data_IF_030263806230
#
_entry.id   IF_030263806230
#
_cell.length_a   1.000
_cell.length_b   1.000
_cell.length_c   1.000
_cell.angle_alpha   90.00
_cell.angle_beta   90.00
_cell.angle_gamma   90.00
#
_symmetry.space_group_name_H-M   'P 1'
#
loop_
_entity.id
_entity.type
_entity.pdbx_description
1 polymer ?
#
# COMPACT_ATOMS: atom_id res chain seq x y z
N UNK A 1 0.92 3.36 21.72
CA UNK A 1 1.27 3.88 20.25
C UNK A 1 2.47 3.48 20.33
N UNK A 2 2.75 3.07 18.69
CA UNK A 2 3.56 2.25 18.46
C UNK A 2 4.76 3.51 17.09
N UNK A 3 5.20 4.02 17.84
CA UNK A 3 5.96 5.00 17.19
C UNK A 3 7.69 4.33 16.52
N UNK A 4 7.97 3.50 17.14
CA UNK A 4 9.11 3.05 16.31
C UNK A 4 8.84 1.69 15.39
N UNK A 5 7.58 1.65 15.00
CA UNK A 5 7.47 0.16 13.69
C UNK A 5 7.71 0.58 12.25
N UNK A 6 8.11 -0.25 11.68
CA UNK A 6 8.15 0.10 10.25
C UNK A 6 7.03 0.12 9.52
N UNK A 7 6.82 1.41 8.79
CA UNK A 7 5.58 0.83 7.33
C UNK A 7 6.47 0.97 6.78
N UNK A 8 5.79 -0.55 6.08
CA UNK A 8 6.47 -0.97 4.72
C UNK A 8 4.68 -0.90 3.75
N UNK A 9 5.32 -0.63 2.22
CA UNK A 9 4.53 -0.21 1.44
C UNK A 9 4.25 -1.41 0.66
N UNK A 10 3.03 -1.45 0.62
CA UNK A 10 2.13 -3.08 0.54
C UNK A 10 1.08 -2.28 -0.70
N UNK A 11 1.71 -3.17 -2.08
CA UNK A 11 0.97 -3.26 -3.34
C UNK A 11 0.11 -4.24 -3.15
N UNK A 12 -1.39 -4.13 -3.71
CA UNK A 12 -2.26 -5.54 -4.41
C UNK A 12 -2.77 -5.44 -5.58
N UNK A 13 -2.71 -6.40 -5.83
CA UNK A 13 -3.05 -6.71 -7.12
C UNK A 13 -4.54 -7.46 -7.34
N UNK A 14 -5.31 -6.90 -8.42
CA UNK A 14 -6.55 -7.38 -8.59
C UNK A 14 -7.66 -7.55 -7.32
N UNK A 15 -7.40 -6.62 -6.44
CA UNK A 15 -8.28 -7.08 -4.95
C UNK A 15 -9.73 -6.22 -5.50
N UNK A 16 -9.79 -5.20 -6.08
CA UNK A 16 -10.79 -4.59 -6.86
C UNK A 16 -11.93 -5.55 -7.45
N UNK A 17 -11.14 -6.54 -8.21
CA UNK A 17 -11.75 -7.31 -9.07
C UNK A 17 -12.55 -8.80 -8.39
N UNK A 18 -11.72 -9.12 -7.70
CA UNK A 18 -12.10 -10.10 -6.81
C UNK A 18 -13.32 -9.69 -6.07
N UNK A 19 -12.93 -8.71 -5.01
CA UNK A 19 -14.28 -7.80 -4.64
C UNK A 19 -14.64 -6.74 -5.17
N UNK A 20 -15.49 -6.40 -6.41
CA UNK A 20 -15.95 -4.84 -6.83
C UNK A 20 -16.89 -4.89 -5.90
N UNK A 21 -17.18 -3.47 -5.69
CA UNK A 21 -18.26 -2.61 -4.63
C UNK A 21 -19.35 -2.98 -5.27
N UNK A 22 -20.16 -3.47 -4.33
CA UNK A 22 -21.41 -3.49 -4.37
C UNK A 22 -21.84 -5.38 -4.51
N UNK A 23 -20.52 -5.92 -5.09
CA UNK A 23 -21.22 -7.42 -5.62
C UNK A 23 -21.64 -8.35 -4.38
N UNK A 24 -22.42 -9.26 -4.07
CA UNK A 24 -22.71 -9.86 -3.22
C UNK A 24 -21.79 -11.55 -2.71
N UNK A 25 -21.13 -11.36 -4.25
CA UNK A 25 -20.27 -13.26 -4.25
C UNK A 25 -18.83 -12.38 -4.78
N UNK A 26 -17.65 -12.92 -4.09
CA UNK A 26 -16.33 -12.75 -5.02
C UNK A 26 -16.35 -13.32 -6.01
N UNK A 27 -15.15 -13.09 -6.70
CA UNK A 27 -14.64 -13.58 -8.34
C UNK A 27 -13.84 -14.29 -7.33
N UNK A 28 -13.23 -15.75 -8.33
CA UNK A 28 -12.17 -16.38 -7.81
C UNK A 28 -11.23 -15.84 -9.06
N UNK A 29 -10.47 -15.51 -9.08
CA UNK A 29 -9.76 -14.69 -9.70
C UNK A 29 -8.18 -14.49 -8.50
N UNK A 30 -7.18 -15.16 -9.55
CA UNK A 30 -5.62 -14.72 -8.87
C UNK A 30 -5.49 -13.10 -8.36
N UNK A 31 -5.09 -13.22 -6.69
CA UNK A 31 -4.58 -11.84 -6.80
C UNK A 31 -3.32 -12.15 -6.10
N UNK A 32 -2.41 -10.60 -6.22
CA UNK A 32 -0.73 -10.63 -5.51
C UNK A 32 -0.83 -9.59 -4.37
N UNK A 33 -0.13 -10.03 -3.75
CA UNK A 33 0.49 -8.93 -3.13
C UNK A 33 2.29 -8.54 -3.08
N UNK A 34 2.86 -7.81 -3.07
CA UNK A 34 4.28 -6.90 -3.62
C UNK A 34 4.28 -6.24 -2.26
N UNK A 35 5.38 -6.81 -1.31
CA UNK A 35 6.27 -5.70 -0.53
C UNK A 35 7.19 -5.15 -0.75
N UNK A 36 7.52 -3.67 -0.12
CA UNK A 36 8.16 -2.77 -0.62
C UNK A 36 9.09 -3.07 0.61
N UNK A 37 10.39 -1.84 0.58
CA UNK A 37 11.45 -1.88 1.23
C UNK A 37 10.70 -0.53 1.97
N UNK A 38 10.77 -1.26 3.83
CA UNK A 38 10.43 0.05 4.44
C UNK A 38 10.82 1.69 4.71
N UNK A 39 9.38 2.17 4.83
CA UNK A 39 9.50 3.62 4.97
C UNK A 39 9.47 4.40 6.22
N UNK A 40 10.64 5.43 6.05
CA UNK A 40 10.63 5.92 7.50
C UNK A 40 10.36 7.53 7.66
N UNK A 41 9.88 7.62 8.26
CA UNK A 41 9.45 9.33 8.60
C UNK A 41 10.92 9.90 9.10
N UNK A 42 11.40 11.32 8.28
CA UNK A 42 12.56 11.63 8.07
C UNK A 42 11.82 13.18 9.40
N UNK A 43 13.31 13.72 10.17
CA UNK A 43 12.91 14.36 10.75
C UNK A 43 12.62 15.82 10.51
N UNK A 44 11.31 16.38 10.74
CA UNK A 44 10.86 17.38 10.63
C UNK A 44 10.24 17.33 9.23
N UNK A 45 9.57 16.01 8.80
CA UNK A 45 9.11 15.92 7.69
C UNK A 45 7.43 15.98 7.56
N UNK A 46 6.99 16.97 6.71
CA UNK A 46 5.27 16.98 6.50
C UNK A 46 4.84 16.20 6.15
N UNK A 47 3.64 16.23 7.12
CA UNK A 47 2.50 14.82 6.82
C UNK A 47 2.64 14.82 5.55
N UNK A 48 2.19 15.83 4.60
CA UNK A 48 1.92 15.74 3.16
C UNK A 48 3.12 15.33 2.01
N UNK A 49 4.09 15.55 2.18
CA UNK A 49 5.64 14.88 1.87
C UNK A 49 5.63 13.41 2.12
N UNK A 50 5.26 13.08 3.11
CA UNK A 50 5.71 11.73 3.95
C UNK A 50 4.41 11.12 3.11
N UNK A 51 3.52 11.66 3.16
CA UNK A 51 2.44 10.42 2.28
C UNK A 51 2.41 10.82 0.87
N UNK A 52 3.21 11.51 0.23
CA UNK A 52 3.35 11.51 -1.36
C UNK A 52 4.52 10.48 -1.73
N UNK A 53 5.41 10.74 -0.70
CA UNK A 53 6.86 9.77 -0.91
C UNK A 53 6.30 8.41 -0.86
N UNK A 54 5.56 8.17 0.16
CA UNK A 54 4.67 6.51 0.71
C UNK A 54 3.85 5.92 -0.42
N UNK A 55 2.91 7.27 -1.11
CA UNK A 55 2.43 6.97 -1.82
C UNK A 55 3.01 6.11 -3.48
N UNK A 56 4.30 7.10 -3.44
CA UNK A 56 4.84 6.82 -4.69
C UNK A 56 5.57 5.16 -4.24
N UNK A 57 6.64 5.06 -3.50
CA UNK A 57 6.85 3.78 -2.91
C UNK A 57 5.80 2.58 -3.14
N UNK A 58 4.46 3.09 -2.80
CA UNK A 58 3.46 1.31 -3.35
C UNK A 58 3.42 1.84 -4.59
N UNK A 59 3.53 2.60 -5.16
CA UNK A 59 3.19 2.85 -6.98
C UNK A 59 4.29 1.99 -7.74
N UNK A 60 5.43 2.51 -7.24
CA UNK A 60 6.58 1.21 -7.83
C UNK A 60 6.74 0.34 -7.40
N UNK A 61 5.81 -0.67 -6.75
CA UNK A 61 5.59 -1.90 -6.94
C UNK A 61 4.67 -2.44 -7.33
N UNK A 62 4.24 -1.77 -8.05
CA UNK A 62 3.22 -2.15 -9.40
C UNK A 62 3.80 -2.26 -10.76
N UNK A 63 5.22 -1.90 -10.98
CA UNK A 63 5.71 -1.81 -11.83
C UNK A 63 6.52 -3.88 -12.17
#
# INVERSE_FOLDING_TARGET
EYPAVELVPVYLENPARAFPKGALLPVPIACAVRFGRPVALAAGEQRAAFLERARAAVVELAA
#
